data_IF_754981700712
#
_entry.id   IF_754981700712
#
_cell.length_a   1.000
_cell.length_b   1.000
_cell.length_c   1.000
_cell.angle_alpha   90.00
_cell.angle_beta   90.00
_cell.angle_gamma   90.00
#
_symmetry.space_group_name_H-M   'P 1'
#
loop_
_entity.id
_entity.type
_entity.pdbx_description
1 polymer ?
#
# COMPACT_ATOMS: atom_id res chain seq x y z
N UNK A 1 -8.02 9.27 6.81
CA UNK A 1 -8.98 7.97 7.50
C UNK A 1 -10.12 7.57 7.93
N UNK A 2 -10.78 6.72 7.24
CA UNK A 2 -12.40 6.65 7.75
C UNK A 2 -12.14 4.96 8.33
N UNK A 3 -13.10 5.32 9.15
CA UNK A 3 -13.26 3.83 9.75
C UNK A 3 -14.52 3.33 9.76
N UNK A 4 -14.58 1.82 10.36
CA UNK A 4 -15.83 0.89 9.54
C UNK A 4 -17.41 1.54 10.22
N UNK A 5 -17.29 2.28 11.16
CA UNK A 5 -18.48 2.68 11.44
C UNK A 5 -18.47 4.36 11.28
N UNK A 6 -18.07 4.80 9.95
CA UNK A 6 -18.11 6.24 8.88
C UNK A 6 -17.27 7.25 9.78
N UNK A 7 -16.97 6.90 10.73
CA UNK A 7 -16.33 7.73 11.59
C UNK A 7 -14.46 8.45 10.16
N UNK A 8 -14.60 9.45 10.23
CA UNK A 8 -13.76 10.27 9.25
C UNK A 8 -12.28 10.85 10.01
N UNK A 9 -12.22 10.47 10.40
CA UNK A 9 -10.39 11.23 11.42
C UNK A 9 -9.60 12.15 10.36
N UNK A 10 -9.26 12.88 10.89
CA UNK A 10 -8.55 13.99 10.18
C UNK A 10 -6.70 13.90 10.55
N UNK A 11 -5.66 12.31 9.71
CA UNK A 11 -4.79 12.59 10.57
C UNK A 11 -3.50 13.42 10.50
N UNK A 12 -3.90 14.97 10.19
CA UNK A 12 -3.02 16.40 10.33
C UNK A 12 -3.15 16.67 9.12
N UNK A 13 -2.63 17.88 9.23
CA UNK A 13 -2.63 19.03 8.22
C UNK A 13 -1.59 18.61 7.25
N UNK A 14 -1.40 17.38 6.59
CA UNK A 14 -0.70 17.52 5.25
C UNK A 14 -0.71 18.35 3.74
N UNK A 15 -1.86 19.40 4.41
CA UNK A 15 -2.03 19.81 2.73
C UNK A 15 -1.70 21.84 3.31
N UNK A 16 -0.34 22.24 2.39
CA UNK A 16 -0.49 23.61 2.38
C UNK A 16 -1.05 24.71 1.63
N UNK A 17 -2.26 24.10 1.00
CA UNK A 17 -2.90 24.76 -0.52
C UNK A 17 -3.98 25.84 -0.13
N UNK A 18 -4.30 26.85 -0.15
CA UNK A 18 -5.73 27.52 -0.54
C UNK A 18 -6.89 26.86 -0.62
N UNK A 19 -7.77 26.71 0.15
CA UNK A 19 -8.99 25.88 -0.01
C UNK A 19 -9.08 24.45 0.75
N UNK A 20 -7.89 24.21 0.92
CA UNK A 20 -7.60 22.74 1.24
C UNK A 20 -9.08 22.64 1.85
N UNK A 21 -10.12 21.21 1.79
CA UNK A 21 -11.48 20.77 2.88
C UNK A 21 -10.22 19.52 3.59
N UNK A 22 -10.87 19.52 4.55
CA UNK A 22 -10.38 17.78 5.59
C UNK A 22 -12.18 17.00 5.26
N UNK A 23 -12.69 17.31 4.33
CA UNK A 23 -13.55 16.44 3.90
C UNK A 23 -13.68 15.64 3.29
N UNK A 24 -13.97 14.71 3.59
CA UNK A 24 -13.95 13.03 2.59
C UNK A 24 -14.89 13.33 1.33
N UNK A 25 -13.89 13.37 0.06
CA UNK A 25 -14.62 13.41 -0.84
C UNK A 25 -14.21 12.78 -2.02
N UNK A 26 -14.64 12.04 -3.06
CA UNK A 26 -14.54 11.37 -3.71
C UNK A 26 -14.24 11.76 -5.50
N UNK A 27 -13.16 12.93 -5.60
CA UNK A 27 -13.60 13.75 -6.96
C UNK A 27 -11.83 13.45 -7.66
N UNK A 28 -12.19 14.67 -8.33
CA UNK A 28 -10.57 14.00 -9.55
C UNK A 28 -9.51 14.61 -8.26
N UNK A 29 -9.52 15.18 -7.48
CA UNK A 29 -8.16 15.68 -6.07
C UNK A 29 -8.51 14.35 -5.32
N UNK A 30 -8.77 13.44 -5.06
CA UNK A 30 -8.23 12.66 -3.98
C UNK A 30 -8.01 11.24 -4.39
N UNK A 31 -7.33 10.36 -3.57
CA UNK A 31 -6.52 9.05 -4.40
C UNK A 31 -7.24 8.02 -3.23
N UNK A 32 -7.82 7.61 -2.87
CA UNK A 32 -8.21 6.40 -1.65
C UNK A 32 -8.11 5.60 -1.83
N UNK A 33 -7.68 4.45 -0.63
CA UNK A 33 -6.98 2.74 -0.60
C UNK A 33 -7.21 2.59 0.79
N UNK A 34 -7.62 1.11 1.06
CA UNK A 34 -7.26 0.40 2.26
C UNK A 34 -6.80 0.32 2.77
N UNK A 35 -6.49 0.78 3.82
CA UNK A 35 -5.41 0.53 4.68
C UNK A 35 -4.60 -0.82 4.60
N UNK A 36 -3.60 -0.90 4.79
CA UNK A 36 -2.61 -2.23 4.80
C UNK A 36 -2.81 -3.00 5.71
N UNK A 37 -2.05 -2.82 6.85
CA UNK A 37 -2.43 -3.34 8.19
C UNK A 37 -3.95 -3.21 8.72
N UNK A 38 -4.67 -2.07 8.62
CA UNK A 38 -5.97 -2.10 8.86
C UNK A 38 -7.17 -1.80 7.66
N UNK A 39 -7.40 -3.30 7.38
CA UNK A 39 -8.07 -3.27 5.74
C UNK A 39 -9.64 -2.86 6.30
N UNK A 40 -10.24 -2.47 7.48
CA UNK A 40 -11.32 -2.52 7.74
C UNK A 40 -11.30 -0.65 7.90
N UNK A 41 -10.23 0.12 7.52
CA UNK A 41 -10.18 1.09 7.63
C UNK A 41 -9.59 1.82 6.10
N UNK A 42 -9.88 2.89 5.58
CA UNK A 42 -9.52 3.26 4.16
C UNK A 42 -8.74 4.46 4.54
N UNK A 43 -7.92 5.20 3.59
CA UNK A 43 -6.87 6.48 3.65
C UNK A 43 -7.37 7.20 2.58
N UNK A 44 -7.93 8.61 2.38
CA UNK A 44 -8.14 9.23 1.55
C UNK A 44 -6.77 10.50 1.40
N UNK A 45 -5.92 10.63 0.30
CA UNK A 45 -5.08 11.70 -0.25
C UNK A 45 -5.85 12.62 -0.44
N UNK A 46 -5.50 14.17 -0.45
CA UNK A 46 -6.27 15.27 -0.96
C UNK A 46 -5.09 16.22 -1.65
N UNK A 47 -5.31 16.14 -2.94
CA UNK A 47 -4.23 17.08 -4.08
C UNK A 47 -4.86 18.47 -3.97
N UNK A 48 -4.21 19.43 -4.00
CA UNK A 48 -4.25 20.91 -4.52
C UNK A 48 -5.36 21.14 -5.87
N UNK A 49 -5.05 20.35 -6.89
CA UNK A 49 -5.40 19.91 -7.94
C UNK A 49 -5.87 19.28 -8.26
N UNK A 50 -6.55 19.20 -9.50
CA UNK A 50 -7.11 17.71 -10.15
C UNK A 50 -5.76 16.87 -11.07
N UNK A 51 -5.57 15.43 -10.07
CA UNK A 51 -4.63 14.90 -10.72
C UNK A 51 -5.00 13.27 -11.67
N UNK A 52 -6.31 13.38 -10.93
CA UNK A 52 -7.01 12.26 -11.90
C UNK A 52 -6.93 12.41 -13.38
N UNK A 53 -6.64 11.64 -14.20
CA UNK A 53 -6.92 11.62 -15.44
C UNK A 53 -8.07 11.31 -15.88
N UNK A 54 -8.89 11.50 -17.73
CA UNK A 54 -10.02 10.97 -17.71
C UNK A 54 -10.10 9.62 -17.97
N UNK A 55 -9.04 9.12 -18.52
CA UNK A 55 -9.19 8.14 -18.75
C UNK A 55 -9.55 6.93 -17.66
N UNK A 56 -9.87 5.54 -17.32
CA UNK A 56 -10.52 4.38 -17.37
C UNK A 56 -9.10 3.83 -16.86
N UNK A 57 -9.06 2.87 -16.18
CA UNK A 57 -8.15 1.74 -15.98
C UNK A 57 -8.99 0.36 -16.50
N UNK A 58 -7.72 -0.01 -17.68
CA UNK A 58 -7.84 -1.82 -17.86
C UNK A 58 -7.73 -2.45 -16.84
N UNK A 59 -8.04 -3.78 -16.83
CA UNK A 59 -8.12 -5.07 -16.01
C UNK A 59 -6.87 -4.99 -15.79
N UNK A 60 -5.86 -5.22 -14.33
CA UNK A 60 -4.61 -5.60 -13.75
C UNK A 60 -3.59 -4.28 -14.86
N UNK A 61 -4.50 -3.65 -14.95
CA UNK A 61 -3.08 -1.54 -15.15
C UNK A 61 -2.81 -1.23 -13.95
N UNK A 62 -1.99 -1.08 -13.88
CA UNK A 62 -0.92 0.14 -12.41
C UNK A 62 -1.59 1.47 -13.05
N UNK A 63 -2.31 2.06 -11.95
CA UNK A 63 -3.23 2.60 -11.70
C UNK A 63 -1.87 4.04 -11.23
N UNK A 64 -1.65 3.93 -10.05
CA UNK A 64 -1.06 5.09 -9.36
C UNK A 64 0.27 4.71 -9.10
N UNK A 65 1.77 5.34 -9.25
CA UNK A 65 2.80 5.06 -8.09
C UNK A 65 3.12 6.36 -7.04
N UNK A 66 3.42 5.90 -6.04
CA UNK A 66 3.79 6.79 -4.78
C UNK A 66 4.98 6.87 -4.46
N UNK A 67 5.65 7.76 -3.79
CA UNK A 67 7.08 7.44 -3.53
C UNK A 67 6.87 8.20 -1.92
N UNK A 68 7.65 7.75 -1.12
CA UNK A 68 8.44 8.04 0.17
C UNK A 68 9.72 7.74 0.50
N UNK A 69 10.58 8.29 1.17
CA UNK A 69 12.10 8.33 1.76
C UNK A 69 12.24 6.85 2.47
N UNK A 70 13.12 5.92 2.57
CA UNK A 70 13.23 5.09 3.52
C UNK A 70 13.20 5.18 4.89
N UNK A 71 13.69 6.30 5.16
CA UNK A 71 13.76 7.24 6.73
C UNK A 71 12.99 7.77 7.02
N UNK A 72 11.70 7.91 6.61
CA UNK A 72 10.92 8.77 6.97
C UNK A 72 9.50 8.29 6.10
N UNK A 73 8.38 8.80 6.65
CA UNK A 73 6.97 8.83 6.23
C UNK A 73 6.48 10.13 5.51
N UNK A 74 7.04 10.23 4.04
CA UNK A 74 6.80 11.73 3.44
C UNK A 74 5.94 11.30 1.78
N UNK A 75 5.04 10.65 1.92
CA UNK A 75 4.36 9.97 0.97
C UNK A 75 3.96 11.25 -0.31
N UNK A 76 4.15 10.69 -1.64
CA UNK A 76 4.15 12.39 -2.60
C UNK A 76 3.72 11.10 -3.88
N UNK A 77 3.25 11.60 -4.44
CA UNK A 77 2.27 10.81 -5.83
C UNK A 77 3.52 10.99 -6.80
N UNK A 78 4.09 9.88 -7.65
CA UNK A 78 4.73 9.94 -8.71
C UNK A 78 4.49 10.46 -9.92
N UNK A 79 3.66 9.51 -10.21
CA UNK A 79 2.65 9.01 -11.33
C UNK A 79 1.10 8.66 -11.34
N UNK A 80 -0.05 8.96 -11.60
CA UNK A 80 -1.53 8.88 -11.96
C UNK A 80 -1.66 8.27 -13.40
N UNK A 81 -1.74 7.15 -13.72
CA UNK A 81 -1.77 6.63 -15.37
C UNK A 81 -3.23 6.50 -15.86
N UNK A 82 -4.37 6.37 -14.89
CA UNK A 82 -5.71 6.29 -14.93
C UNK A 82 -6.62 6.51 -13.72
N UNK A 83 -8.08 6.49 -13.73
CA UNK A 83 -9.01 6.36 -12.95
C UNK A 83 -9.77 5.52 -12.68
N UNK A 84 -9.73 4.88 -11.37
CA UNK A 84 -10.12 3.73 -10.79
C UNK A 84 -11.58 3.96 -10.78
N UNK A 85 -12.80 3.02 -10.63
CA UNK A 85 -13.85 3.18 -10.27
C UNK A 85 -14.12 3.86 -8.61
N UNK A 86 -14.93 4.65 -8.51
CA UNK A 86 -15.02 5.24 -6.67
C UNK A 86 -13.40 5.59 -6.30
N UNK A 87 -12.61 5.79 -7.48
CA UNK A 87 -11.37 6.63 -6.45
C UNK A 87 -10.77 5.73 -5.71
N UNK A 88 -11.39 4.09 -5.43
CA UNK A 88 -10.70 3.40 -5.29
C UNK A 88 -9.08 2.87 -5.30
N UNK A 89 -8.50 2.89 -4.87
CA UNK A 89 -6.98 1.98 -5.11
C UNK A 89 -6.80 1.09 -4.57
N UNK A 90 -6.56 -0.05 -4.83
CA UNK A 90 -5.80 -1.04 -4.13
C UNK A 90 -4.16 -1.69 -4.19
N UNK A 91 -3.38 -1.11 -2.95
CA UNK A 91 -1.96 -1.45 -2.62
C UNK A 91 -1.79 -2.85 -3.88
N UNK A 92 -0.88 -2.96 -4.56
CA UNK A 92 -0.06 -4.33 -4.63
C UNK A 92 0.74 -4.83 -4.45
N UNK A 93 1.82 -3.61 -4.62
CA UNK A 93 2.89 -3.77 -4.12
C UNK A 93 3.81 -2.40 -3.63
N UNK A 94 4.95 -3.01 -2.68
CA UNK A 94 5.97 -2.10 -2.72
C UNK A 94 7.65 -2.29 -2.85
N UNK A 95 8.28 -1.23 -3.38
CA UNK A 95 9.61 -1.94 -4.18
C UNK A 95 10.73 -0.07 -3.42
N UNK A 96 11.72 -1.18 -2.86
CA UNK A 96 12.94 -0.25 -2.80
C UNK A 96 13.99 0.20 -3.66
N UNK A 97 13.92 1.28 -4.08
CA UNK A 97 14.39 1.34 -5.33
C UNK A 97 15.69 2.64 -4.46
N UNK A 98 16.85 2.05 -4.95
CA UNK A 98 18.43 3.13 -4.85
C UNK A 98 18.49 4.18 -5.75
N UNK A 99 17.81 5.56 -4.95
CA UNK A 99 17.94 6.87 -6.22
C UNK A 99 19.70 7.18 -5.40
N UNK A 100 20.44 7.74 -6.68
CA UNK A 100 21.00 9.09 -6.54
C UNK A 100 20.74 10.18 -6.44
N UNK A 101 20.44 10.57 -5.59
CA UNK A 101 20.22 12.41 -5.49
C UNK A 101 21.58 12.75 -4.59
N UNK A 102 21.81 13.64 -5.59
CA UNK A 102 23.11 14.60 -4.84
C UNK A 102 23.71 14.02 -4.39
N UNK A 103 24.86 13.23 -4.42
CA UNK A 103 25.80 12.74 -3.83
C UNK A 103 25.49 11.93 -2.15
N UNK A 104 24.52 11.40 -2.06
CA UNK A 104 23.87 10.88 -1.20
C UNK A 104 23.11 9.71 -2.03
N UNK A 105 23.36 8.39 -1.23
CA UNK A 105 22.20 6.99 -1.79
C UNK A 105 21.34 7.15 -0.73
N UNK A 106 20.06 8.00 -1.02
CA UNK A 106 18.53 7.64 -0.57
C UNK A 106 18.01 6.46 -1.30
N UNK A 107 17.28 5.83 -0.03
CA UNK A 107 16.37 4.60 -0.40
C UNK A 107 14.93 5.30 -0.84
N UNK A 108 14.24 5.12 -1.71
CA UNK A 108 12.58 5.32 -2.01
C UNK A 108 12.20 4.52 -1.75
N UNK A 109 11.14 4.30 -0.81
CA UNK A 109 10.06 3.18 -1.42
C UNK A 109 9.26 3.56 -2.60
N UNK A 110 8.84 2.80 -3.20
CA UNK A 110 7.52 2.93 -4.08
C UNK A 110 6.31 2.05 -4.05
N UNK A 111 5.30 2.23 -3.96
CA UNK A 111 4.34 2.01 -3.49
C UNK A 111 3.59 1.80 -4.98
N UNK A 112 2.74 0.91 -5.34
CA UNK A 112 1.98 0.63 -6.69
C UNK A 112 0.94 0.22 -6.21
N UNK A 113 -0.14 0.70 -6.83
CA UNK A 113 -1.32 0.53 -6.79
C UNK A 113 -2.66 0.20 -8.17
N UNK A 114 -3.23 -0.78 -7.95
CA UNK A 114 -4.23 -0.99 -9.32
C UNK A 114 -5.32 -0.56 -8.96
N UNK A 115 -6.88 -1.06 -9.74
CA UNK A 115 -7.77 -0.48 -8.96
C UNK A 115 -9.11 -1.84 -8.51
N UNK A 116 -7.93 -2.99 -8.76
CA UNK A 116 -9.14 -4.01 -8.69
C UNK A 116 -7.13 -4.86 -8.08
N UNK A 117 -7.62 -5.52 -6.93
CA UNK A 117 -6.99 -7.07 -6.25
C UNK A 117 -7.43 -7.80 -5.98
N UNK A 118 -7.32 -8.92 -6.50
CA UNK A 118 -8.38 -10.16 -5.72
C UNK A 118 -8.64 -10.51 -4.47
N UNK A 119 -9.61 -11.15 -4.22
CA UNK A 119 -9.78 -11.69 -2.54
C UNK A 119 -9.36 -13.00 -2.50
N UNK A 120 -8.53 -12.93 -1.79
CA UNK A 120 -8.16 -14.59 -1.37
C UNK A 120 -8.70 -15.60 -1.43
N UNK A 121 -8.28 -16.58 -1.77
CA UNK A 121 -9.26 -18.13 -1.71
C UNK A 121 -9.87 -18.58 -0.32
N UNK A 122 -9.09 -18.20 0.44
CA UNK A 122 -9.32 -18.88 1.69
C UNK A 122 -8.52 -18.52 2.96
N UNK A 123 -8.42 -18.58 3.94
CA UNK A 123 -7.78 -17.54 5.32
C UNK A 123 -6.48 -18.49 5.33
N UNK A 124 -5.97 -19.23 4.56
CA UNK A 124 -4.47 -19.42 4.37
C UNK A 124 -4.33 -19.27 3.29
N UNK A 125 -4.31 -18.79 2.68
CA UNK A 125 -3.96 -18.21 0.71
C UNK A 125 -2.83 -17.57 1.01
N UNK A 126 -2.04 -18.13 0.41
CA UNK A 126 -0.64 -16.90 0.18
C UNK A 126 -0.97 -15.49 -0.16
N UNK A 127 -0.86 -14.77 0.22
CA UNK A 127 -0.94 -13.18 0.07
C UNK A 127 0.02 -12.70 -0.09
N UNK A 128 0.97 -12.31 0.65
CA UNK A 128 2.56 -11.67 0.26
C UNK A 128 3.47 -12.51 0.24
N UNK A 129 3.96 -11.69 -1.19
CA UNK A 129 6.01 -12.47 -1.32
C UNK A 129 6.50 -11.18 -0.56
N UNK A 130 7.05 -11.36 0.63
CA UNK A 130 8.21 -10.34 0.92
C UNK A 130 9.44 -10.84 0.46
N UNK A 131 10.05 -9.96 -0.57
CA UNK A 131 11.67 -10.33 -1.17
C UNK A 131 12.86 -9.46 -0.84
N UNK A 132 13.16 -10.47 -0.58
CA UNK A 132 14.83 -10.33 0.61
C UNK A 132 16.05 -9.88 -0.49
N UNK A 133 16.97 -9.19 0.07
CA UNK A 133 18.29 -8.98 -0.38
C UNK A 133 18.86 -10.25 0.77
N UNK A 134 19.11 -11.33 0.28
CA UNK A 134 19.62 -12.31 1.35
C UNK A 134 21.84 -11.96 1.85
N UNK A 135 22.60 -10.92 0.65
CA UNK A 135 23.39 -10.86 1.38
C UNK A 135 23.61 -9.45 2.25
N UNK A 136 22.66 -8.52 2.25
CA UNK A 136 22.36 -7.70 2.64
C UNK A 136 21.20 -7.62 4.00
N UNK A 137 20.70 -9.12 4.24
CA UNK A 137 19.93 -9.20 5.22
C UNK A 137 19.02 -8.22 5.11
N UNK A 138 18.26 -7.41 4.08
CA UNK A 138 17.31 -6.35 4.06
C UNK A 138 16.60 -7.02 3.22
N UNK A 139 14.85 -6.44 3.70
CA UNK A 139 13.83 -6.13 3.11
C UNK A 139 14.06 -5.41 1.22
N UNK A 140 13.79 -5.83 -0.17
CA UNK A 140 13.65 -5.10 -1.05
C UNK A 140 12.55 -4.85 -1.43
N UNK A 141 11.22 -5.72 -1.18
CA UNK A 141 9.92 -5.25 -1.90
C UNK A 141 8.89 -6.43 -1.21
N UNK A 142 7.47 -5.83 -1.50
CA UNK A 142 6.70 -6.46 -1.24
C UNK A 142 5.92 -6.77 -2.46
N UNK A 143 5.12 -7.79 -2.78
CA UNK A 143 4.26 -8.24 -3.64
C UNK A 143 2.92 -8.76 -3.18
N UNK A 144 1.98 -8.26 -2.95
CA UNK A 144 0.52 -8.65 -2.37
C UNK A 144 -0.18 -9.58 -4.20
N UNK A 145 -0.22 -10.80 -3.70
CA UNK A 145 -1.53 -11.87 -4.31
C UNK A 145 -2.58 -11.47 -4.25
N UNK A 146 -3.13 -11.04 -3.50
CA UNK A 146 -5.02 -11.47 -3.09
C UNK A 146 -5.14 -9.93 -1.58
N UNK A 147 -5.90 -9.69 -1.36
CA UNK A 147 -6.30 -9.36 -0.32
C UNK A 147 -7.38 -10.28 0.85
N UNK A 148 -6.86 -10.43 1.84
CA UNK A 148 -7.55 -11.48 2.61
C UNK A 148 -8.98 -11.35 3.00
N UNK A 149 -9.16 -12.31 3.39
CA UNK A 149 -10.72 -12.35 3.49
C UNK A 149 -11.18 -11.31 4.79
N UNK A 150 -12.51 -11.30 5.57
CA UNK A 150 -12.59 -10.37 6.87
C UNK A 150 -12.29 -11.24 7.75
N UNK A 151 -11.41 -10.69 8.31
CA UNK A 151 -11.16 -10.90 9.68
C UNK A 151 -9.64 -11.58 9.73
N UNK A 152 -9.91 -11.81 8.76
CA UNK A 152 -7.97 -12.12 8.41
C UNK A 152 -7.09 -10.73 8.36
N UNK A 153 -5.59 -10.65 8.10
CA UNK A 153 -4.59 -10.04 7.25
C UNK A 153 -3.60 -10.49 7.21
N UNK A 154 -2.77 -9.65 5.97
CA UNK A 154 -1.92 -10.58 5.67
C UNK A 154 -0.80 -9.67 6.11
N UNK A 155 0.13 -10.83 7.22
CA UNK A 155 1.28 -9.87 7.49
C UNK A 155 2.51 -9.39 6.67
N UNK A 156 3.12 -7.93 7.28
CA UNK A 156 4.23 -7.88 6.15
C UNK A 156 5.61 -7.70 7.10
N UNK A 157 5.29 -8.26 8.39
CA UNK A 157 6.64 -8.04 9.30
C UNK A 157 7.18 -9.02 8.91
N UNK A 158 8.52 -9.09 9.13
CA UNK A 158 9.45 -10.57 9.42
C UNK A 158 9.45 -10.61 10.77
N UNK A 159 8.95 -11.07 11.68
CA UNK A 159 8.87 -11.85 12.98
C UNK A 159 9.80 -12.35 13.66
N UNK A 160 11.32 -11.76 14.28
CA UNK A 160 12.45 -12.55 14.51
C UNK A 160 12.30 -13.79 15.20
N UNK A 161 10.77 -14.53 15.61
CA UNK A 161 10.95 -15.96 15.86
C UNK A 161 10.62 -16.68 14.66
N UNK A 162 10.11 -16.52 13.64
CA UNK A 162 9.83 -16.76 12.52
C UNK A 162 11.01 -18.23 12.02
N UNK A 163 10.67 -18.76 11.57
CA UNK A 163 11.27 -19.90 10.82
C UNK A 163 11.01 -19.23 9.74
N UNK A 164 11.96 -18.75 9.38
CA UNK A 164 12.10 -18.30 8.09
C UNK A 164 12.30 -19.06 6.72
N UNK A 165 10.66 -19.36 6.22
CA UNK A 165 11.03 -20.57 5.03
C UNK A 165 10.86 -19.59 3.69
N UNK A 166 12.45 -19.46 3.06
CA UNK A 166 12.63 -18.79 2.09
C UNK A 166 12.24 -19.63 0.74
N UNK A 167 11.34 -18.99 -0.27
CA UNK A 167 11.10 -19.60 -1.65
C UNK A 167 11.65 -18.61 -2.96
N UNK A 168 12.08 -19.12 -3.83
CA UNK A 168 12.49 -18.03 -4.99
C UNK A 168 11.62 -18.21 -6.10
N UNK A 169 11.50 -17.12 -7.03
CA UNK A 169 10.79 -16.90 -8.46
C UNK A 169 11.82 -16.07 -9.47
N UNK A 170 11.00 -15.78 -10.30
CA UNK A 170 11.86 -14.65 -11.38
C UNK A 170 11.50 -13.37 -11.36
N UNK A 171 11.61 -13.25 -9.89
CA UNK A 171 11.68 -11.59 -9.34
C UNK A 171 12.47 -11.82 -8.09
N UNK A 172 13.06 -13.01 -7.95
CA UNK A 172 14.27 -13.16 -6.39
C UNK A 172 13.70 -13.92 -5.35
N UNK A 173 14.62 -14.19 -4.35
CA UNK A 173 14.20 -14.72 -3.15
C UNK A 173 13.01 -14.10 -2.28
N UNK A 174 12.20 -14.55 -1.63
CA UNK A 174 11.04 -14.19 -1.03
C UNK A 174 10.69 -14.91 0.08
N UNK A 175 10.11 -14.45 1.16
CA UNK A 175 9.59 -15.20 2.35
C UNK A 175 8.09 -15.11 2.03
N UNK A 176 7.72 -16.40 2.15
CA UNK A 176 5.84 -16.28 1.51
C UNK A 176 5.11 -15.85 3.06
N UNK A 177 3.88 -15.20 2.50
CA UNK A 177 3.24 -14.67 3.94
C UNK A 177 1.46 -15.49 3.23
N UNK A 178 0.79 -15.89 4.47
CA UNK A 178 -0.07 -16.37 3.98
C UNK A 178 -1.08 -15.48 4.78
N UNK A 179 -2.61 -15.50 4.92
CA UNK A 179 -3.37 -14.60 5.42
C UNK A 179 -3.51 -15.67 6.87
N UNK A 180 -3.52 -14.78 8.20
CA UNK A 180 -3.48 -14.72 9.58
C UNK A 180 -4.56 -14.04 10.12
N UNK A 181 -5.45 -14.85 11.05
CA UNK A 181 -6.37 -14.18 12.10
C UNK A 181 -5.84 -12.80 12.42
N UNK A 182 -6.87 -12.06 12.54
CA UNK A 182 -6.81 -11.03 13.38
C UNK A 182 -7.23 -11.42 14.71
N UNK A 183 -6.38 -11.26 15.72
CA UNK A 183 -6.40 -11.73 16.87
C UNK A 183 -6.79 -10.60 17.67
N UNK A 184 -8.18 -10.88 18.01
CA UNK A 184 -9.05 -9.69 18.63
C UNK A 184 -8.00 -9.71 19.96
N UNK A 185 -7.00 -8.80 20.34
CA UNK A 185 -6.40 -8.68 21.26
C UNK A 185 -7.59 -8.16 22.99
N UNK A 186 -8.02 -8.68 23.30
CA UNK A 186 -9.33 -8.43 24.28
C UNK A 186 -8.40 -7.21 24.91
N UNK A 187 -10.06 -6.57 24.98
CA UNK A 187 -9.98 -5.34 25.72
C UNK A 187 -9.04 -4.86 26.91
N UNK A 188 -8.20 -3.31 26.90
CA UNK A 188 -7.97 -3.37 27.87
C UNK A 188 -8.05 -1.50 27.38
#
# INVERSE_FOLDING_TARGET
MKYPDEQVFNEGPYCKCPGCTSTWQEDRQSLTWPHYERADKTVQYRFCIPIIPDRDCQLDELAVTMETETDGWSPHVREVRCACPGNMYELVGWWRHKTHLSNNTTGLWIYEYYCDKPTCETDKSLCAKVYMDKEHEMTVGYHFQCACPRGYKCPSDIEDEDKVDYSNDSRGVYVPRYCQAVFKNART
#
